data_IF_218219340512
#
_entry.id   IF_218219340512
#
_cell.length_a   1.000
_cell.length_b   1.000
_cell.length_c   1.000
_cell.angle_alpha   90.00
_cell.angle_beta   90.00
_cell.angle_gamma   90.00
#
_symmetry.space_group_name_H-M   'P 1'
#
loop_
_entity.id
_entity.type
_entity.pdbx_description
1 polymer ?
#
# COMPACT_ATOMS: atom_id res chain seq x y z
N UNK A 1 -23.67 -16.17 0.67
CA UNK A 1 -23.06 -14.76 0.03
C UNK A 1 -21.79 -14.04 1.00
N UNK A 2 -20.69 -14.06 1.08
CA UNK A 2 -20.32 -13.56 2.21
C UNK A 2 -19.86 -12.10 1.44
N UNK A 3 -20.15 -10.90 1.52
CA UNK A 3 -19.01 -9.87 1.06
C UNK A 3 -18.07 -9.71 0.98
N UNK A 4 -17.47 -9.76 -0.58
CA UNK A 4 -16.02 -9.49 -0.71
C UNK A 4 -15.32 -8.57 -0.30
N UNK A 5 -16.08 -7.63 0.07
CA UNK A 5 -16.07 -5.81 0.57
C UNK A 5 -15.37 -6.24 1.83
N UNK A 6 -16.64 -6.91 2.26
CA UNK A 6 -15.95 -6.56 4.38
C UNK A 6 -15.10 -7.18 4.69
N UNK A 7 -14.74 -8.39 3.85
CA UNK A 7 -13.38 -9.26 3.90
C UNK A 7 -12.21 -8.32 3.47
N UNK A 8 -12.57 -7.97 2.63
CA UNK A 8 -11.10 -6.71 2.04
C UNK A 8 -10.95 -5.49 3.19
N UNK A 9 -12.07 -4.90 3.35
CA UNK A 9 -12.49 -4.04 4.33
C UNK A 9 -10.99 -4.22 6.10
N UNK A 10 -11.56 -5.54 6.62
CA UNK A 10 -11.15 -6.03 7.59
C UNK A 10 -9.29 -6.44 7.36
N UNK A 11 -9.67 -7.12 6.47
CA UNK A 11 -7.58 -7.09 5.64
C UNK A 11 -6.96 -5.87 5.71
N UNK A 12 -8.05 -4.98 4.76
CA UNK A 12 -6.83 -3.60 4.77
C UNK A 12 -6.79 -3.02 5.89
N UNK A 13 -7.71 -2.94 7.30
CA UNK A 13 -7.34 -2.23 8.54
C UNK A 13 -6.24 -2.92 9.30
N UNK A 14 -6.35 -4.13 9.12
CA UNK A 14 -5.13 -5.01 9.37
C UNK A 14 -3.86 -4.64 9.43
N UNK A 15 -4.02 -4.75 7.77
CA UNK A 15 -2.86 -4.22 7.39
C UNK A 15 -2.05 -2.58 7.57
N UNK A 16 -3.11 -1.74 7.82
CA UNK A 16 -2.53 -0.47 8.45
C UNK A 16 -2.17 -0.90 9.90
N UNK A 17 -2.56 -1.40 10.71
CA UNK A 17 -2.75 -1.68 12.22
C UNK A 17 -1.12 -2.37 12.00
N UNK A 18 -0.48 -3.07 11.03
CA UNK A 18 0.86 -3.85 11.02
C UNK A 18 1.79 -3.04 10.64
N UNK A 19 0.93 -1.86 9.84
CA UNK A 19 2.23 -0.68 9.00
C UNK A 19 2.36 0.24 10.16
N UNK A 20 1.26 0.71 10.97
CA UNK A 20 1.71 1.63 11.75
C UNK A 20 2.26 1.00 13.24
N UNK A 21 2.07 0.24 13.09
CA UNK A 21 3.00 -0.69 14.59
C UNK A 21 4.37 -1.06 13.85
N UNK A 22 4.45 -0.41 12.82
CA UNK A 22 6.04 -0.58 12.33
C UNK A 22 6.49 -2.40 12.19
N UNK A 23 5.45 -3.27 12.09
CA UNK A 23 5.32 -4.45 11.71
C UNK A 23 5.39 -5.00 10.10
N UNK A 24 6.26 -4.28 9.32
CA UNK A 24 6.54 -3.79 8.13
C UNK A 24 6.69 -5.77 7.18
N UNK A 25 7.25 -6.30 7.81
CA UNK A 25 7.35 -7.70 6.80
C UNK A 25 5.83 -8.02 6.82
N UNK A 26 5.09 -7.82 8.23
CA UNK A 26 3.74 -8.65 8.07
C UNK A 26 2.86 -7.59 7.61
N UNK A 27 3.02 -6.08 7.59
CA UNK A 27 2.24 -5.78 6.47
C UNK A 27 2.30 -5.71 5.24
N UNK A 28 3.94 -6.02 5.12
CA UNK A 28 4.15 -5.73 3.48
C UNK A 28 2.80 -7.28 2.89
N UNK A 29 3.33 -8.16 3.51
CA UNK A 29 2.42 -9.49 3.18
C UNK A 29 0.91 -9.52 3.11
N UNK A 30 0.40 -8.36 3.91
CA UNK A 30 -1.44 -7.94 3.98
C UNK A 30 -1.33 -7.04 3.10
N UNK A 31 -0.50 -6.00 2.91
CA UNK A 31 -0.94 -4.95 1.60
C UNK A 31 -0.93 -5.44 0.20
N UNK A 32 0.55 -6.76 -0.15
CA UNK A 32 0.37 -6.95 -1.44
C UNK A 32 -0.45 -7.32 -2.53
N UNK A 33 -1.07 -8.15 -1.84
CA UNK A 33 -2.91 -8.73 -2.28
C UNK A 33 -3.67 -7.26 -2.70
N UNK A 34 -4.01 -7.13 -1.22
CA UNK A 34 -4.80 -5.83 -1.77
C UNK A 34 -4.44 -4.38 -2.52
N UNK A 35 -3.05 -4.10 -2.55
CA UNK A 35 -2.35 -3.41 -3.81
C UNK A 35 -2.68 -3.88 -5.24
N UNK A 36 -2.70 -5.07 -5.29
CA UNK A 36 -2.48 -5.85 -6.80
C UNK A 36 -4.36 -6.04 -6.89
N UNK A 37 -5.33 -6.06 -6.22
CA UNK A 37 -6.43 -5.84 -6.30
C UNK A 37 -7.02 -4.09 -6.73
N UNK A 38 -5.93 -3.50 -6.56
CA UNK A 38 -6.45 -1.88 -6.23
C UNK A 38 -6.57 -0.73 -5.29
N UNK A 39 -6.64 -1.51 -4.39
CA UNK A 39 -6.80 -0.88 -2.93
C UNK A 39 -5.91 0.34 -2.59
N UNK A 40 -6.64 1.74 -3.32
CA UNK A 40 -6.01 2.76 -2.76
C UNK A 40 -4.74 2.93 -2.14
N UNK A 41 -4.98 2.55 -0.61
CA UNK A 41 -4.68 2.67 0.76
C UNK A 41 -3.25 1.89 0.58
N UNK A 42 -3.74 0.77 -0.05
CA UNK A 42 -3.18 -0.41 0.10
C UNK A 42 -1.22 0.00 -0.98
N UNK A 43 -1.88 0.21 -2.31
CA UNK A 43 -0.82 1.09 -2.94
C UNK A 43 0.05 1.70 -2.73
N UNK A 44 -0.49 3.04 -1.85
CA UNK A 44 0.18 3.95 -0.90
C UNK A 44 1.21 3.35 -0.29
N UNK A 45 0.80 2.66 0.59
CA UNK A 45 1.54 2.23 1.67
C UNK A 45 2.84 1.71 1.39
N UNK A 46 2.42 0.50 0.18
CA UNK A 46 3.63 -0.61 -0.76
C UNK A 46 4.29 0.57 -1.44
N UNK A 47 4.13 1.46 -1.75
CA UNK A 47 4.83 2.66 -2.54
C UNK A 47 5.74 3.41 -1.54
N UNK A 48 5.69 3.86 -0.26
CA UNK A 48 6.48 3.98 0.49
C UNK A 48 7.00 2.72 1.28
N UNK A 49 6.98 1.71 1.52
CA UNK A 49 7.37 0.75 1.82
C UNK A 49 8.63 -0.04 0.86
N UNK A 50 8.34 0.39 -0.88
CA UNK A 50 9.23 -0.16 -1.35
C UNK A 50 9.98 1.04 -1.73
N UNK A 51 9.73 2.72 -1.62
CA UNK A 51 11.13 3.62 -1.69
C UNK A 51 12.15 3.43 -0.29
N UNK A 52 11.56 3.26 0.75
CA UNK A 52 12.16 3.08 2.00
C UNK A 52 12.83 1.82 2.97
N UNK A 53 12.67 0.16 1.85
CA UNK A 53 12.94 -0.94 1.95
C UNK A 53 12.45 -1.16 3.85
N UNK A 54 10.80 -1.05 3.71
CA UNK A 54 10.41 -0.87 5.19
C UNK A 54 9.71 -2.55 5.25
N UNK A 55 10.25 -3.64 5.77
CA UNK A 55 10.18 -5.14 5.64
C UNK A 55 10.32 -5.72 4.40
N UNK A 56 10.84 -4.83 2.87
CA UNK A 56 10.92 -5.48 1.52
C UNK A 56 12.26 -4.95 1.83
N UNK A 57 13.02 -5.40 0.85
CA UNK A 57 14.06 -4.72 -0.17
C UNK A 57 14.02 -3.51 -0.85
N UNK A 58 14.47 -2.29 -1.04
CA UNK A 58 14.35 -1.16 -1.75
C UNK A 58 13.83 -1.28 -3.52
N UNK A 59 12.64 -1.02 -3.98
CA UNK A 59 12.40 -1.52 -5.25
C UNK A 59 11.86 0.28 -5.63
N UNK A 60 12.50 1.15 -6.40
CA UNK A 60 12.19 2.06 -6.59
C UNK A 60 11.20 2.36 -7.68
N UNK A 61 11.08 0.85 -8.94
CA UNK A 61 10.36 1.06 -10.05
C UNK A 61 8.80 0.16 -9.33
N UNK A 62 8.67 -0.49 -8.63
CA UNK A 62 7.54 -1.01 -7.42
C UNK A 62 7.26 0.32 -6.74
N UNK A 63 8.20 1.43 -6.20
CA UNK A 63 6.99 2.25 -5.24
C UNK A 63 6.90 3.05 -6.47
N UNK A 64 7.51 3.79 -7.64
CA UNK A 64 7.16 4.52 -8.37
C UNK A 64 5.45 4.13 -9.17
N UNK A 65 5.62 2.71 -9.12
CA UNK A 65 4.22 1.97 -9.74
C UNK A 65 2.95 2.47 -8.65
N UNK A 66 3.18 1.70 -7.72
CA UNK A 66 1.88 1.93 -6.84
C UNK A 66 1.49 3.19 -6.50
N UNK A 67 2.90 4.23 -6.43
CA UNK A 67 2.49 5.42 -5.54
C UNK A 67 2.02 6.20 -6.76
N UNK A 68 1.78 6.36 -8.14
CA UNK A 68 1.66 6.95 -9.68
C UNK A 68 -0.13 6.17 -9.86
N UNK A 69 -0.11 4.84 -8.76
CA UNK A 69 -1.76 4.15 -9.00
C UNK A 69 -2.64 4.81 -8.21
N UNK A 70 -1.64 5.11 -7.06
CA UNK A 70 -3.08 5.86 -5.91
C UNK A 70 -3.32 6.89 -6.32
N UNK A 71 -2.27 7.96 -6.56
CA UNK A 71 -2.50 9.20 -7.01
C UNK A 71 -3.05 9.43 -8.06
N UNK A 72 -3.01 8.64 -9.62
CA UNK A 72 -4.33 8.29 -10.57
C UNK A 72 -5.41 7.83 -9.96
N UNK A 73 -5.50 7.65 -8.84
CA UNK A 73 -7.23 7.22 -8.26
C UNK A 73 -7.79 8.72 -7.25
N UNK A 74 -6.82 9.32 -7.12
CA UNK A 74 -7.04 10.67 -6.41
C UNK A 74 -6.63 10.63 -4.81
N UNK A 75 -5.57 9.39 -4.55
CA UNK A 75 -5.00 10.10 -3.23
C UNK A 75 -4.11 11.52 -2.97
N UNK A 76 -4.43 12.11 -2.44
CA UNK A 76 -3.73 13.33 -2.49
C UNK A 76 -2.70 12.98 -1.68
N UNK A 77 -2.39 11.74 -0.34
CA UNK A 77 -0.62 12.23 -0.38
C UNK A 77 0.11 11.20 -1.27
N UNK A 78 -0.40 10.10 -1.81
CA UNK A 78 0.49 10.01 -2.97
C UNK A 78 0.46 11.21 -4.48
N UNK A 79 -0.39 11.73 -4.57
CA UNK A 79 -0.39 12.88 -5.49
C UNK A 79 0.81 13.63 -4.94
N UNK A 80 0.79 14.04 -3.47
CA UNK A 80 2.27 14.75 -3.33
C UNK A 80 3.47 13.87 -3.36
N UNK A 81 3.19 12.86 -2.66
CA UNK A 81 4.83 11.57 -2.58
C UNK A 81 4.90 11.84 -4.24
N UNK A 82 4.15 11.11 -5.90
CA UNK A 82 4.66 11.45 -6.75
C UNK A 82 5.41 12.54 -7.36
N UNK A 83 4.94 13.95 -6.93
CA UNK A 83 6.02 15.12 -7.02
C UNK A 83 7.24 15.26 -6.42
N UNK A 84 7.63 14.34 -5.71
CA UNK A 84 9.05 14.44 -5.00
C UNK A 84 9.64 13.11 -5.33
N UNK A 85 8.93 11.98 -6.71
CA UNK A 85 9.67 10.63 -7.12
C UNK A 85 10.81 10.69 -8.02
#
# INVERSE_FOLDING_TARGET
MTDSNSDMDFELSSAIAAFEGKNFSRAAGLLSPLAEQGSVEAQYRMAIMSQGGLGIAVNELMAYKYMKAAAESGHAMAQHGLGFM
#
